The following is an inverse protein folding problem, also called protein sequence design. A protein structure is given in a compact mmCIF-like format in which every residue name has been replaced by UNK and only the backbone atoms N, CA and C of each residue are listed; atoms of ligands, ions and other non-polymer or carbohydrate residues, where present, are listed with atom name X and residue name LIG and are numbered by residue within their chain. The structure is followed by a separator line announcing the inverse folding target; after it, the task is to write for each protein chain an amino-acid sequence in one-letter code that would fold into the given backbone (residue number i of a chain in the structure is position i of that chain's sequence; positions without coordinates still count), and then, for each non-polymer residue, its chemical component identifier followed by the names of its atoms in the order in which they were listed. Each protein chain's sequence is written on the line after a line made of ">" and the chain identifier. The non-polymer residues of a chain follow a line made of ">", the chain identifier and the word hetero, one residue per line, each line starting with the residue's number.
data_IF_634765743017
#
_entry.id   IF_634765743017
#
_cell.length_a   1.000
_cell.length_b   1.000
_cell.length_c   1.000
_cell.angle_alpha   90.00
_cell.angle_beta   90.00
_cell.angle_gamma   90.00
#
_symmetry.space_group_name_H-M   'P 1'
#
loop_
_entity.id
_entity.type
_entity.pdbx_description
1 polymer ?
#
# COMPACT_ATOMS: atom_id res chain seq x y z
N UNK A 1 39.09 18.47 15.58
CA UNK A 1 39.60 19.42 14.55
C UNK A 1 39.74 18.53 13.52
N UNK A 2 39.47 19.24 12.28
CA UNK A 2 39.15 18.75 10.96
C UNK A 2 40.51 18.25 10.61
N UNK A 3 40.37 17.48 10.00
CA UNK A 3 42.21 16.41 9.64
C UNK A 3 42.18 16.79 8.20
N UNK A 4 41.50 17.60 7.63
CA UNK A 4 41.67 17.93 6.15
C UNK A 4 40.78 19.70 6.04
N UNK A 5 41.27 20.50 5.26
CA UNK A 5 40.79 21.51 5.02
C UNK A 5 39.72 22.06 4.00
N UNK A 6 40.45 20.82 2.69
CA UNK A 6 39.14 20.75 1.15
C UNK A 6 39.79 19.49 1.16
N UNK A 7 38.96 19.10 -0.35
CA UNK A 7 39.12 18.02 -1.22
C UNK A 7 40.43 17.67 -1.56
N UNK A 8 41.12 18.86 -2.03
CA UNK A 8 42.45 18.56 -2.87
C UNK A 8 43.74 18.28 -1.73
N UNK A 9 43.44 18.74 -0.15
CA UNK A 9 43.96 18.56 0.52
C UNK A 9 44.03 16.83 1.03
N UNK A 10 43.43 16.08 0.96
CA UNK A 10 43.03 14.90 1.69
C UNK A 10 44.44 13.86 0.47
N UNK A 11 45.24 12.87 1.02
CA UNK A 11 46.77 12.28 0.75
C UNK A 11 45.86 11.23 -0.35
N UNK A 12 46.69 10.99 -1.22
CA UNK A 12 46.32 10.18 -2.74
C UNK A 12 45.66 8.69 -2.56
N UNK A 13 46.02 8.34 -1.22
CA UNK A 13 45.62 7.14 -0.85
C UNK A 13 44.52 6.60 -0.17
N UNK A 14 44.07 7.89 0.23
CA UNK A 14 42.61 8.21 0.79
C UNK A 14 41.94 8.57 -0.23
N UNK A 15 42.23 9.34 -1.67
CA UNK A 15 41.14 9.79 -2.73
C UNK A 15 41.25 8.33 -2.88
N UNK A 16 41.88 7.51 -3.72
CA UNK A 16 41.86 6.07 -4.50
C UNK A 16 41.11 5.31 -3.80
N UNK A 17 41.43 5.21 -2.27
CA UNK A 17 40.03 4.22 -1.44
C UNK A 17 38.45 4.57 -1.72
N UNK A 18 38.75 5.81 -1.28
CA UNK A 18 37.19 6.96 -1.94
C UNK A 18 36.78 6.13 -3.47
N UNK A 19 37.09 5.78 -4.25
CA UNK A 19 36.68 5.43 -5.27
C UNK A 19 35.79 3.88 -5.06
N UNK A 20 36.09 2.94 -4.43
CA UNK A 20 35.04 2.58 -3.91
C UNK A 20 34.05 3.19 -3.48
N UNK A 21 33.72 4.44 -2.80
CA UNK A 21 32.71 4.52 -2.04
C UNK A 21 31.75 5.70 -2.78
N UNK A 22 32.81 6.81 -3.99
CA UNK A 22 31.77 7.77 -5.01
C UNK A 22 32.33 6.89 -6.04
N UNK A 23 31.18 7.70 -7.30
CA UNK A 23 31.73 7.11 -8.85
C UNK A 23 32.53 8.22 -9.46
N UNK A 24 33.00 9.69 -8.53
CA UNK A 24 33.32 10.56 -9.25
C UNK A 24 34.08 11.44 -8.58
N UNK A 25 35.04 11.12 -7.70
CA UNK A 25 36.52 11.26 -6.85
C UNK A 25 36.50 12.59 -7.41
N UNK A 26 36.57 13.47 -6.31
CA UNK A 26 37.16 15.14 -6.35
C UNK A 26 35.89 15.83 -7.51
N UNK A 27 35.11 15.59 -7.94
CA UNK A 27 33.93 16.02 -9.52
C UNK A 27 32.74 16.71 -8.30
N UNK A 28 32.01 17.62 -8.86
CA UNK A 28 30.83 18.10 -8.30
C UNK A 28 30.28 17.15 -8.29
N UNK A 29 29.83 16.02 -8.63
CA UNK A 29 28.53 15.29 -9.19
C UNK A 29 29.13 13.62 -9.19
N UNK A 30 28.61 12.64 -8.16
CA UNK A 30 28.53 11.50 -7.85
C UNK A 30 27.68 10.46 -7.52
N UNK A 31 28.01 9.36 -7.46
CA UNK A 31 26.55 8.35 -6.57
C UNK A 31 27.62 7.94 -5.33
N UNK A 32 27.12 7.71 -4.32
CA UNK A 32 27.54 7.18 -2.95
C UNK A 32 26.91 5.99 -3.41
N UNK A 33 28.13 4.80 -3.15
CA UNK A 33 27.68 3.39 -3.07
C UNK A 33 28.81 2.30 -2.15
N UNK A 34 28.22 1.16 -2.00
CA UNK A 34 29.54 0.57 -0.82
C UNK A 34 29.69 1.05 0.13
N UNK A 35 28.97 2.13 0.95
CA UNK A 35 28.92 2.29 2.28
C UNK A 35 27.59 1.62 2.80
N UNK A 36 28.10 1.35 4.35
CA UNK A 36 27.17 0.78 5.35
C UNK A 36 25.63 1.62 5.41
N UNK A 37 24.91 0.80 5.26
CA UNK A 37 23.42 1.36 5.05
C UNK A 37 23.30 2.76 5.80
N UNK A 38 23.70 2.50 6.87
CA UNK A 38 23.40 3.40 8.54
C UNK A 38 24.27 4.95 8.19
N UNK A 39 25.60 4.60 7.15
CA UNK A 39 26.83 5.45 7.23
C UNK A 39 26.54 6.27 6.34
N UNK A 40 25.66 6.33 4.65
CA UNK A 40 25.09 7.04 3.77
C UNK A 40 24.44 8.04 4.04
N UNK A 41 23.10 7.93 5.34
CA UNK A 41 22.74 8.78 6.27
C UNK A 41 23.34 9.80 6.90
N UNK A 42 23.43 9.22 7.53
CA UNK A 42 25.22 9.87 8.63
C UNK A 42 25.62 11.13 7.67
N UNK A 43 26.35 10.60 6.56
CA UNK A 43 27.85 11.70 5.97
C UNK A 43 26.78 12.79 5.45
N UNK A 44 25.59 12.46 5.05
CA UNK A 44 24.38 13.58 4.15
C UNK A 44 24.02 14.41 5.25
N UNK A 45 23.55 13.81 6.30
CA UNK A 45 23.01 14.46 7.34
C UNK A 45 24.00 15.58 8.22
N UNK A 46 25.44 14.77 8.08
CA UNK A 46 26.66 16.00 8.85
C UNK A 46 27.21 16.81 8.15
N UNK A 47 27.09 16.50 6.42
CA UNK A 47 27.46 17.41 5.23
C UNK A 47 26.18 18.49 5.16
N UNK A 48 25.23 18.56 5.88
CA UNK A 48 24.81 19.99 5.98
C UNK A 48 24.33 20.50 7.01
N UNK A 49 25.20 20.37 8.06
CA UNK A 49 25.66 21.22 9.21
C UNK A 49 27.27 21.54 8.89
N UNK A 50 28.47 20.98 7.91
CA UNK A 50 30.10 21.02 8.15
C UNK A 50 29.84 22.67 7.11
N UNK A 51 31.26 23.24 7.29
CA UNK A 51 31.85 24.12 6.18
C UNK A 51 32.31 23.49 4.94
N UNK A 52 31.97 21.98 5.09
CA UNK A 52 33.40 21.32 3.82
C UNK A 52 32.19 20.50 3.08
N UNK A 53 32.70 20.20 2.03
CA UNK A 53 31.48 19.41 1.19
C UNK A 53 31.43 18.14 1.20
N UNK A 54 30.45 17.07 0.83
CA UNK A 54 30.38 15.80 1.00
C UNK A 54 31.81 14.29 1.15
N UNK A 55 32.78 14.56 0.28
CA UNK A 55 33.82 14.07 0.20
C UNK A 55 35.01 13.96 1.35
N UNK A 56 34.45 15.73 1.66
CA UNK A 56 35.79 16.34 2.60
C UNK A 56 34.99 15.79 4.10
N UNK A 57 33.59 16.22 4.04
CA UNK A 57 33.60 15.47 5.68
C UNK A 57 33.08 13.87 5.96
N UNK A 58 33.09 13.44 4.46
CA UNK A 58 32.95 11.87 4.72
C UNK A 58 34.86 11.24 5.41
N UNK A 59 35.96 11.65 4.34
CA UNK A 59 37.02 11.88 4.69
C UNK A 59 37.58 12.13 6.05
N UNK A 60 36.93 13.33 6.66
CA UNK A 60 37.34 14.08 7.85
C UNK A 60 36.61 13.43 8.91
N UNK A 61 35.20 12.76 8.98
CA UNK A 61 34.88 12.69 10.17
C UNK A 61 34.17 10.89 10.43
N UNK A 62 34.58 9.73 8.76
CA UNK A 62 34.10 8.90 8.39
C UNK A 62 35.10 7.79 8.19
N UNK A 63 36.03 8.43 7.67
CA UNK A 63 37.35 7.42 7.14
C UNK A 63 38.36 7.62 8.22
N UNK A 64 39.09 6.41 8.76
CA UNK A 64 40.09 6.33 9.62
C UNK A 64 41.83 6.89 8.65
N UNK A 65 42.78 6.83 9.36
CA UNK A 65 43.70 7.02 9.02
C UNK A 65 44.49 6.55 7.28
N UNK A 66 43.83 5.41 7.45
CA UNK A 66 44.31 4.31 6.14
C UNK A 66 43.12 4.17 5.01
N UNK A 67 42.20 5.46 5.56
CA UNK A 67 40.89 5.45 4.22
C UNK A 67 40.07 4.76 4.58
N UNK A 68 39.84 3.43 5.67
CA UNK A 68 38.23 2.81 5.60
C UNK A 68 37.54 3.57 7.08
N UNK A 69 36.10 3.10 6.41
CA UNK A 69 35.06 3.19 6.93
C UNK A 69 35.49 2.86 9.15
N UNK A 70 34.65 3.49 9.45
CA UNK A 70 34.53 3.45 10.79
C UNK A 70 33.26 3.28 11.03
N UNK A 71 32.63 1.96 10.72
CA UNK A 71 31.05 1.78 11.50
C UNK A 71 30.71 2.66 12.66
N UNK A 72 31.04 2.03 13.88
CA UNK A 72 31.12 2.58 14.96
C UNK A 72 30.53 3.84 14.96
N UNK A 73 32.01 4.79 14.85
CA UNK A 73 31.44 6.35 14.03
C UNK A 73 30.21 6.27 13.48
N UNK A 74 29.71 5.80 12.48
CA UNK A 74 28.73 5.76 11.85
C UNK A 74 27.27 5.91 12.77
N UNK A 75 27.01 4.39 13.06
CA UNK A 75 25.91 4.00 13.78
C UNK A 75 25.45 4.95 15.38
N UNK A 76 26.86 5.37 15.65
CA UNK A 76 27.00 6.51 17.01
C UNK A 76 25.64 7.58 16.20
N UNK A 77 26.68 8.20 15.36
CA UNK A 77 26.15 9.64 14.81
C UNK A 77 24.71 9.68 14.64
N UNK A 78 24.32 8.30 14.07
CA UNK A 78 22.95 7.79 13.36
C UNK A 78 21.75 8.13 14.49
N UNK A 79 22.33 7.27 15.87
CA UNK A 79 21.55 7.11 16.85
C UNK A 79 21.30 8.37 17.69
N UNK A 80 22.57 9.04 17.57
CA UNK A 80 22.34 10.96 18.34
C UNK A 80 21.76 11.72 17.37
N UNK A 81 21.49 11.59 16.25
CA UNK A 81 20.85 12.53 15.40
C UNK A 81 19.64 12.34 15.16
N UNK A 82 18.59 10.84 14.75
CA UNK A 82 17.84 9.79 14.71
C UNK A 82 16.86 9.88 15.47
N UNK A 83 17.74 9.30 16.93
CA UNK A 83 17.10 8.69 18.11
C UNK A 83 17.06 10.40 18.85
N UNK A 84 18.29 10.97 19.26
CA UNK A 84 18.44 11.80 20.46
C UNK A 84 17.80 13.29 20.10
N UNK A 85 18.32 13.62 18.79
CA UNK A 85 17.75 15.04 18.15
C UNK A 85 16.10 15.05 17.44
N UNK A 86 15.60 14.16 17.06
CA UNK A 86 14.21 13.62 16.01
C UNK A 86 13.97 14.00 14.86
N UNK A 87 15.60 13.97 14.58
CA UNK A 87 15.63 14.40 12.89
C UNK A 87 14.84 13.15 12.01
N UNK A 88 13.50 13.34 11.82
CA UNK A 88 13.10 12.11 10.90
C UNK A 88 13.78 12.26 9.85
N UNK A 89 13.75 13.25 9.12
CA UNK A 89 13.92 13.38 7.66
C UNK A 89 15.52 12.62 7.31
N UNK A 90 16.42 12.26 8.39
CA UNK A 90 17.51 11.45 8.42
C UNK A 90 17.36 9.97 7.60
N UNK A 91 15.97 9.31 8.64
CA UNK A 91 15.44 8.18 8.32
C UNK A 91 15.34 7.84 6.85
N UNK A 92 14.85 8.86 6.37
CA UNK A 92 14.81 8.85 4.83
C UNK A 92 15.27 8.26 3.72
N UNK A 93 16.72 8.50 4.54
CA UNK A 93 18.10 8.30 3.63
C UNK A 93 18.48 6.86 3.38
N UNK A 94 18.49 6.28 4.06
CA UNK A 94 18.25 4.71 4.36
C UNK A 94 17.05 3.94 4.05
N UNK A 95 17.73 3.19 3.02
CA UNK A 95 16.39 2.12 2.41
C UNK A 95 16.69 0.60 2.31
N UNK A 96 15.78 -0.13 2.68
CA UNK A 96 16.08 -1.21 2.45
C UNK A 96 14.78 -2.15 1.53
N UNK A 97 15.10 -3.21 1.20
CA UNK A 97 13.62 -4.07 0.64
C UNK A 97 13.15 -5.22 1.60
N UNK A 98 12.10 -5.19 2.13
CA UNK A 98 11.44 -6.65 2.97
C UNK A 98 10.56 -7.07 1.71
N UNK A 99 10.73 -9.15 1.57
CA UNK A 99 9.28 -9.46 1.22
C UNK A 99 8.46 -10.29 2.22
N UNK A 100 7.27 -9.98 2.20
CA UNK A 100 6.25 -10.32 3.47
C UNK A 100 5.02 -11.40 2.22
N UNK A 101 5.22 -12.73 2.57
CA UNK A 101 4.35 -13.78 2.62
C UNK A 101 3.47 -14.21 3.56
N UNK A 102 2.12 -14.93 2.83
CA UNK A 102 1.32 -15.07 3.92
C UNK A 102 0.25 -13.91 4.27
N UNK A 103 0.70 -12.85 3.68
CA UNK A 103 -0.46 -11.71 4.24
C UNK A 103 -1.81 -11.72 3.41
N UNK A 104 -2.93 -11.22 4.20
CA UNK A 104 -4.01 -10.99 3.26
C UNK A 104 -3.71 -9.74 2.37
N UNK A 105 -5.02 -10.13 1.13
CA UNK A 105 -5.21 -8.56 0.32
C UNK A 105 -5.57 -7.32 1.09
N UNK A 106 -6.07 -8.03 1.90
CA UNK A 106 -6.62 -6.86 3.42
C UNK A 106 -5.54 -5.84 3.72
N UNK A 107 -4.71 -6.78 3.86
CA UNK A 107 -3.46 -6.08 5.25
C UNK A 107 -2.78 -5.44 4.21
N UNK A 108 -2.54 -6.11 3.19
CA UNK A 108 -1.72 -5.16 2.12
C UNK A 108 -2.54 -3.76 1.85
N UNK A 109 -3.68 -3.86 1.93
CA UNK A 109 -4.00 -2.36 1.17
C UNK A 109 -3.50 -1.31 2.74
N UNK A 110 -3.27 -1.67 3.77
CA UNK A 110 -3.07 -1.23 5.27
C UNK A 110 -1.27 -0.73 5.00
N UNK A 111 -0.75 -1.54 3.78
CA UNK A 111 0.73 -1.00 4.09
C UNK A 111 0.80 -0.26 2.70
N UNK A 112 -0.08 -0.50 1.89
CA UNK A 112 0.13 0.21 -0.18
C UNK A 112 -0.45 1.49 0.57
N UNK A 113 -1.32 1.97 1.59
CA UNK A 113 -2.18 3.44 1.89
C UNK A 113 -1.01 4.28 2.48
N UNK A 114 0.30 3.75 2.81
CA UNK A 114 1.39 4.40 3.12
C UNK A 114 2.11 5.49 1.92
N UNK A 115 1.47 5.85 1.36
CA UNK A 115 1.84 6.71 0.46
C UNK A 115 3.77 7.35 0.34
N UNK A 116 4.25 7.55 1.09
CA UNK A 116 5.49 8.28 1.32
C UNK A 116 6.55 7.30 1.95
N UNK A 117 7.67 6.95 1.37
CA UNK A 117 8.93 6.80 1.43
C UNK A 117 8.86 4.84 0.87
N UNK A 118 8.02 4.39 0.99
CA UNK A 118 7.79 3.02 0.41
C UNK A 118 7.00 2.86 -1.04
N UNK A 119 7.86 1.60 -1.69
CA UNK A 119 7.54 1.34 -3.11
C UNK A 119 6.86 -0.14 -3.01
N UNK A 120 5.74 -0.44 -2.43
CA UNK A 120 5.56 -1.99 -2.22
C UNK A 120 4.92 -2.63 -4.06
N UNK A 121 5.05 -4.15 -4.19
CA UNK A 121 4.89 -4.67 -5.43
C UNK A 121 4.18 -5.87 -4.84
N UNK A 122 2.43 -5.72 -4.84
CA UNK A 122 1.91 -6.84 -4.89
C UNK A 122 1.38 -8.03 -5.99
N UNK A 123 1.62 -9.43 -5.22
CA UNK A 123 1.22 -10.74 -6.32
C UNK A 123 -0.08 -10.10 -6.88
N UNK A 124 0.22 -9.89 -7.86
CA UNK A 124 -1.17 -9.79 -9.16
C UNK A 124 -2.64 -10.63 -9.22
N UNK A 125 -3.59 -10.71 -8.52
CA UNK A 125 -4.80 -11.47 -9.06
C UNK A 125 -5.40 -11.38 -10.49
N UNK A 126 -4.95 -10.49 -11.19
CA UNK A 126 -5.32 -10.60 -12.92
C UNK A 126 -4.07 -11.66 -13.70
N UNK A 127 -3.00 -12.08 -12.86
CA UNK A 127 -2.18 -12.72 -13.56
C UNK A 127 -1.69 -14.42 -12.70
N UNK A 128 -2.06 -14.52 -11.70
CA UNK A 128 -1.87 -15.58 -10.73
C UNK A 128 -3.19 -16.11 -9.92
N UNK A 129 -3.40 -17.24 -10.20
CA UNK A 129 -4.31 -18.05 -9.50
C UNK A 129 -4.45 -18.04 -8.17
N UNK A 130 -5.56 -17.74 -7.12
CA UNK A 130 -5.59 -18.04 -5.86
C UNK A 130 -6.49 -19.13 -5.53
N UNK A 131 -6.13 -20.20 -5.86
CA UNK A 131 -6.72 -21.35 -5.52
C UNK A 131 -6.02 -23.02 -5.48
N UNK A 132 -4.90 -22.03 -4.90
CA UNK A 132 -4.03 -22.93 -4.20
C UNK A 132 -4.54 -23.51 -3.02
N UNK A 133 -3.74 -24.35 -2.40
CA UNK A 133 -4.45 -25.39 -1.09
C UNK A 133 -3.48 -25.54 -1.11
N UNK A 134 -3.13 -25.45 0.79
CA UNK A 134 -1.98 -26.61 1.84
C UNK A 134 -1.99 -28.21 1.47
N UNK A 135 -1.39 -28.27 2.37
CA UNK A 135 -1.28 -29.91 2.02
C UNK A 135 -1.95 -30.62 2.57
N UNK A 136 -3.01 -30.24 3.39
CA UNK A 136 -4.39 -30.77 4.02
C UNK A 136 -5.36 -30.16 3.57
N UNK A 137 -5.52 -30.01 1.67
CA UNK A 137 -6.28 -29.73 1.00
C UNK A 137 -7.13 -28.07 1.58
N UNK A 138 -6.57 -27.52 2.62
CA UNK A 138 -7.23 -26.48 2.46
C UNK A 138 -7.25 -25.21 1.90
N UNK A 139 -7.73 -24.13 1.73
CA UNK A 139 -7.50 -22.71 0.90
C UNK A 139 -6.38 -22.18 1.15
N UNK A 140 -5.94 -21.18 0.93
CA UNK A 140 -4.67 -20.29 1.60
C UNK A 140 -5.73 -19.06 1.45
N UNK A 141 -6.12 -18.93 2.93
CA UNK A 141 -6.45 -17.57 3.51
C UNK A 141 -6.49 -17.49 4.77
N UNK A 142 -6.77 -16.30 5.50
CA UNK A 142 -6.70 -16.11 6.92
C UNK A 142 -8.12 -16.54 7.46
N UNK A 143 -7.28 -16.89 8.81
CA UNK A 143 -8.26 -17.05 10.05
C UNK A 143 -8.50 -15.89 10.79
N UNK A 144 -8.96 -15.04 10.74
CA UNK A 144 -8.92 -13.82 11.99
C UNK A 144 -8.91 -14.40 13.31
N UNK A 145 -8.17 -13.69 14.42
CA UNK A 145 -8.47 -14.22 15.74
C UNK A 145 -9.71 -13.59 16.39
N UNK A 146 -10.09 -12.36 15.94
CA UNK A 146 -11.15 -11.76 16.26
C UNK A 146 -12.46 -12.81 15.76
N UNK A 147 -12.72 -13.44 14.56
CA UNK A 147 -13.44 -14.42 14.33
C UNK A 147 -13.73 -15.73 15.11
N UNK A 148 -12.62 -16.08 15.74
CA UNK A 148 -12.16 -16.95 16.45
C UNK A 148 -13.00 -16.73 17.55
N UNK A 149 -12.59 -15.74 17.96
CA UNK A 149 -13.16 -15.61 19.35
C UNK A 149 -14.76 -14.88 19.38
N UNK A 150 -14.91 -14.47 18.14
CA UNK A 150 -16.66 -14.29 18.16
C UNK A 150 -17.43 -15.69 18.13
N UNK A 151 -16.51 -16.91 18.29
CA UNK A 151 -17.55 -18.05 17.60
C UNK A 151 -17.92 -18.26 16.20
N UNK A 152 -17.22 -17.66 15.41
CA UNK A 152 -17.86 -17.44 13.89
C UNK A 152 -16.79 -18.66 12.55
N UNK A 153 -15.79 -19.07 13.29
CA UNK A 153 -14.74 -19.55 12.23
C UNK A 153 -15.40 -20.57 11.49
N UNK A 154 -16.31 -21.86 11.96
CA UNK A 154 -17.16 -22.48 11.04
C UNK A 154 -17.83 -22.13 10.27
N UNK A 155 -18.46 -20.72 10.34
CA UNK A 155 -19.16 -20.13 9.45
C UNK A 155 -18.40 -19.27 7.93
N UNK A 156 -17.44 -19.11 8.93
CA UNK A 156 -16.19 -18.23 8.29
C UNK A 156 -15.57 -18.90 6.91
N UNK A 157 -14.91 -20.04 7.35
CA UNK A 157 -14.59 -20.93 6.64
C UNK A 157 -15.06 -21.77 5.41
N UNK A 158 -16.92 -21.86 6.03
CA UNK A 158 -17.68 -22.59 5.26
C UNK A 158 -17.84 -21.69 4.26
N UNK A 159 -17.99 -20.34 4.43
CA UNK A 159 -18.20 -19.22 3.08
C UNK A 159 -17.15 -18.59 2.48
N UNK A 160 -15.54 -18.94 3.20
CA UNK A 160 -14.48 -18.56 2.14
C UNK A 160 -14.49 -19.80 1.02
N UNK A 161 -14.70 -21.20 1.72
CA UNK A 161 -14.53 -22.63 1.15
C UNK A 161 -15.23 -22.62 -0.04
N UNK A 162 -16.35 -21.91 0.02
CA UNK A 162 -17.45 -22.06 -1.26
C UNK A 162 -17.33 -20.91 -1.94
N UNK A 163 -16.63 -19.88 -1.68
CA UNK A 163 -16.16 -18.64 -2.41
C UNK A 163 -14.97 -18.72 -3.34
N UNK A 164 -14.06 -19.61 -2.55
CA UNK A 164 -12.80 -19.92 -3.18
C UNK A 164 -13.59 -21.51 -4.16
N UNK A 165 -14.32 -22.27 -3.94
CA UNK A 165 -14.40 -23.23 -5.05
C UNK A 165 -15.34 -22.66 -6.44
N UNK A 166 -16.22 -21.45 -6.15
CA UNK A 166 -17.05 -20.77 -7.12
C UNK A 166 -15.42 -20.35 -7.69
N UNK A 167 -14.95 -19.48 -7.66
CA UNK A 167 -13.82 -19.32 -8.25
C UNK A 167 -12.49 -19.81 -9.00
N UNK A 168 -12.26 -21.08 -8.71
CA UNK A 168 -11.37 -22.15 -8.89
C UNK A 168 -12.46 -22.68 -10.37
N UNK A 169 -13.70 -23.12 -10.35
CA UNK A 169 -14.42 -23.58 -11.24
C UNK A 169 -14.44 -23.00 -11.72
N UNK A 170 -15.17 -21.46 -11.49
CA UNK A 170 -15.43 -20.47 -12.81
C UNK A 170 -13.85 -19.77 -13.89
N UNK A 171 -13.07 -20.37 -13.10
CA UNK A 171 -11.42 -19.79 -14.30
C UNK A 171 -11.98 -20.73 -15.27
N UNK A 172 -11.85 -22.13 -15.53
CA UNK A 172 -12.32 -22.99 -16.69
C UNK A 172 -13.11 -21.99 -17.47
N UNK A 173 -14.80 -21.88 -17.19
CA UNK A 173 -15.48 -21.47 -17.50
C UNK A 173 -15.72 -19.80 -18.25
N UNK A 174 -15.07 -19.19 -17.56
CA UNK A 174 -14.77 -18.04 -18.36
C UNK A 174 -13.65 -18.34 -18.72
N UNK A 175 -12.83 -18.71 -18.66
CA UNK A 175 -11.51 -19.27 -20.00
C UNK A 175 -12.21 -19.62 -21.75
N UNK A 176 -13.17 -20.42 -20.63
CA UNK A 176 -14.04 -21.01 -22.34
C UNK A 176 -15.04 -19.88 -23.14
N UNK A 177 -15.45 -19.25 -22.28
CA UNK A 177 -16.14 -17.92 -22.54
C UNK A 177 -14.86 -16.75 -23.89
N UNK A 178 -14.10 -16.66 -23.29
CA UNK A 178 -12.98 -15.60 -24.06
C UNK A 178 -12.45 -16.08 -24.83
N UNK A 179 -12.20 -17.14 -25.07
CA UNK A 179 -11.72 -18.36 -26.27
C UNK A 179 -12.83 -18.03 -27.27
N UNK A 180 -13.65 -18.27 -27.38
CA UNK A 180 -15.06 -18.03 -28.01
C UNK A 180 -15.23 -15.98 -28.61
N UNK A 181 -15.02 -15.54 -27.62
CA UNK A 181 -14.63 -13.95 -27.44
C UNK A 181 -13.65 -13.13 -29.04
N UNK A 182 -12.07 -14.17 -28.48
CA UNK A 182 -11.75 -13.39 -28.77
C UNK A 182 -10.74 -14.97 -29.69
N UNK A 183 -11.12 -15.63 -30.47
CA UNK A 183 -10.65 -16.44 -31.22
C UNK A 183 -9.13 -16.59 -31.62
N UNK A 184 -8.63 -17.71 -31.56
CA UNK A 184 -7.38 -17.94 -31.51
C UNK A 184 -6.41 -17.49 -32.98
N UNK A 185 -7.84 -17.51 -34.07
CA UNK A 185 -7.41 -17.12 -35.45
C UNK A 185 -6.88 -16.10 -35.71
N UNK A 186 -7.93 -15.00 -34.80
CA UNK A 186 -8.02 -13.73 -34.86
C UNK A 186 -7.01 -13.07 -34.01
N UNK A 187 -6.32 -13.86 -33.26
CA UNK A 187 -5.37 -13.62 -32.12
C UNK A 187 -3.74 -12.52 -33.28
N UNK A 188 -3.05 -11.81 -32.45
CA UNK A 188 -2.05 -11.77 -33.11
C UNK A 188 -1.03 -11.10 -31.86
N UNK A 189 0.31 -11.57 -32.18
CA UNK A 189 1.54 -11.40 -31.66
C UNK A 189 2.73 -10.38 -32.38
N UNK A 190 3.46 -9.49 -31.95
CA UNK A 190 4.08 -9.07 -32.35
C UNK A 190 5.55 -9.61 -32.33
N UNK A 191 5.91 -10.48 -33.60
CA UNK A 191 7.50 -10.75 -33.49
C UNK A 191 8.72 -10.15 -34.40
N UNK A 192 9.59 -10.58 -33.99
CA UNK A 192 10.95 -9.61 -35.14
C UNK A 192 11.17 -10.32 -36.28
N UNK A 193 10.63 -9.26 -37.48
CA UNK A 193 11.37 -9.77 -38.50
C UNK A 193 12.38 -8.55 -39.76
N UNK A 194 13.58 -9.20 -39.99
CA UNK A 194 14.24 -8.25 -41.00
C UNK A 194 14.29 -6.43 -40.37
N UNK A 195 14.47 -6.20 -39.13
CA UNK A 195 14.60 -5.37 -38.58
C UNK A 195 13.39 -4.49 -38.33
N UNK A 196 11.97 -5.16 -38.34
CA UNK A 196 11.40 -4.53 -37.59
C UNK A 196 10.35 -5.08 -36.88
N UNK A 197 9.48 -5.27 -36.01
CA UNK A 197 8.50 -5.99 -35.39
C UNK A 197 6.86 -5.88 -36.08
N UNK A 198 7.05 -7.05 -36.51
CA UNK A 198 5.55 -6.85 -36.99
C UNK A 198 4.48 -7.92 -36.49
N UNK A 199 2.82 -7.32 -36.56
CA UNK A 199 2.16 -8.08 -35.74
C UNK A 199 1.62 -9.38 -37.12
N UNK A 200 1.33 -10.60 -36.70
CA UNK A 200 1.37 -11.63 -37.08
C UNK A 200 0.27 -12.43 -36.37
N UNK A 201 -0.56 -13.22 -37.45
CA UNK A 201 -1.85 -14.07 -37.01
C UNK A 201 -1.56 -15.53 -36.93
N UNK A 202 -1.93 -16.36 -36.06
CA UNK A 202 -1.73 -17.92 -36.10
C UNK A 202 -1.03 -18.79 -37.35
N UNK A 203 -2.08 -17.77 -38.62
CA UNK A 203 -1.90 -18.21 -39.98
C UNK A 203 -0.31 -18.59 -40.52
N UNK A 204 0.48 -17.17 -40.08
CA UNK A 204 1.51 -16.32 -40.43
C UNK A 204 2.78 -16.48 -39.89
N UNK A 205 2.97 -17.44 -38.79
CA UNK A 205 3.93 -18.11 -37.80
C UNK A 205 4.59 -18.81 -38.96
N UNK A 206 5.88 -18.49 -38.87
CA UNK A 206 6.82 -19.04 -39.47
C UNK A 206 7.59 -19.89 -39.15
N UNK A 207 7.99 -20.11 -38.09
CA UNK A 207 8.87 -21.22 -37.03
C UNK A 207 8.58 -21.65 -35.84
N UNK A 208 8.86 -22.59 -35.12
CA UNK A 208 8.93 -23.08 -33.98
C UNK A 208 8.79 -22.33 -32.82
N UNK A 209 9.42 -21.22 -32.98
CA UNK A 209 9.22 -20.06 -31.95
C UNK A 209 8.59 -19.17 -31.76
N UNK A 210 8.29 -18.39 -32.97
CA UNK A 210 6.56 -17.63 -33.23
C UNK A 210 5.69 -18.54 -32.47
N UNK A 211 5.27 -19.77 -33.02
CA UNK A 211 4.38 -20.73 -32.74
C UNK A 211 4.30 -20.98 -31.12
N UNK A 212 5.63 -21.01 -30.58
CA UNK A 212 5.00 -20.98 -28.98
C UNK A 212 5.00 -19.59 -27.97
N UNK A 213 5.81 -18.58 -28.64
CA UNK A 213 5.29 -17.10 -28.23
C UNK A 213 3.92 -17.21 -28.51
N UNK A 214 3.26 -17.19 -29.74
CA UNK A 214 1.84 -17.30 -29.90
C UNK A 214 1.08 -18.08 -28.77
N UNK A 215 1.24 -19.33 -28.48
CA UNK A 215 0.04 -20.15 -27.78
C UNK A 215 0.26 -19.60 -26.14
N UNK A 216 1.59 -19.12 -25.95
CA UNK A 216 1.93 -18.62 -24.67
C UNK A 216 1.08 -17.87 -24.18
N UNK A 217 1.20 -16.29 -25.41
CA UNK A 217 0.69 -15.01 -25.22
C UNK A 217 -0.76 -15.07 -25.13
N UNK A 218 -1.41 -16.04 -25.97
CA UNK A 218 -2.81 -16.16 -25.85
C UNK A 218 -3.37 -16.46 -24.85
N UNK A 219 -2.66 -18.40 -24.76
CA UNK A 219 -3.13 -18.81 -23.42
C UNK A 219 -3.31 -17.68 -22.04
N UNK A 220 -1.92 -16.79 -22.07
CA UNK A 220 -1.93 -16.07 -20.90
C UNK A 220 -3.26 -14.88 -20.98
N UNK A 221 -3.27 -13.84 -22.17
CA UNK A 221 -4.57 -13.15 -22.30
C UNK A 221 -5.69 -13.70 -21.71
N UNK A 222 -6.02 -14.79 -22.33
CA UNK A 222 -7.26 -15.72 -22.20
C UNK A 222 -7.18 -15.81 -20.67
N UNK A 223 -6.08 -16.41 -20.11
CA UNK A 223 -5.84 -16.91 -18.47
C UNK A 223 -6.56 -15.12 -17.69
N UNK A 224 -5.73 -14.23 -18.42
CA UNK A 224 -5.78 -12.95 -17.78
C UNK A 224 -6.98 -12.27 -17.51
N UNK A 225 -7.36 -12.40 -18.68
CA UNK A 225 -9.11 -12.32 -19.02
C UNK A 225 -10.32 -12.46 -18.19
N UNK A 226 -10.08 -13.99 -17.85
CA UNK A 226 -10.55 -14.96 -17.20
C UNK A 226 -10.37 -14.50 -15.72
N UNK A 227 -9.61 -14.48 -15.09
CA UNK A 227 -9.05 -14.25 -13.51
C UNK A 227 -9.34 -12.78 -13.34
N UNK A 228 -9.32 -11.72 -14.55
CA UNK A 228 -9.80 -10.22 -13.98
C UNK A 228 -11.71 -10.37 -14.07
N UNK A 229 -12.04 -11.19 -14.01
CA UNK A 229 -13.19 -11.34 -13.73
C UNK A 229 -13.81 -11.75 -12.98
N UNK A 230 -13.34 -13.28 -12.94
CA UNK A 230 -13.67 -14.07 -11.58
C UNK A 230 -13.40 -14.03 -10.47
N UNK A 231 -12.51 -12.87 -9.86
CA UNK A 231 -11.69 -12.31 -9.08
C UNK A 231 -12.74 -11.81 -8.49
N UNK A 232 -14.06 -11.50 -9.07
CA UNK A 232 -15.10 -10.60 -8.05
C UNK A 232 -15.63 -11.43 -7.10
N UNK A 233 -15.32 -12.48 -6.63
CA UNK A 233 -16.07 -13.76 -6.01
C UNK A 233 -14.68 -14.03 -4.22
N UNK A 234 -13.45 -13.54 -5.15
CA UNK A 234 -12.01 -13.90 -4.37
C UNK A 234 -12.18 -12.98 -3.23
N UNK A 235 -12.51 -13.18 -1.49
CA UNK A 235 -12.46 -12.82 -0.59
C UNK A 235 -11.05 -12.03 -0.03
N UNK A 236 -11.51 -11.11 0.57
CA UNK A 236 -9.87 -9.90 0.78
C UNK A 236 -9.02 -10.88 1.86
N UNK A 237 -9.74 -11.96 2.59
CA UNK A 237 -8.57 -12.73 3.71
C UNK A 237 -7.92 -13.60 2.77
N UNK A 238 -7.63 -13.72 1.53
CA UNK A 238 -7.28 -14.58 0.93
C UNK A 238 -5.86 -14.10 0.99
N UNK A 239 -5.10 -15.05 0.92
CA UNK A 239 -3.08 -14.94 1.12
C UNK A 239 -2.59 -14.60 -0.08
N UNK A 240 -1.76 -13.63 -0.10
CA UNK A 240 -0.91 -12.68 -1.32
C UNK A 240 0.73 -12.22 -0.27
N UNK A 241 1.25 -11.74 -1.45
CA UNK A 241 2.76 -11.57 -1.26
C UNK A 241 2.60 -10.29 -1.71
N UNK A 242 3.78 -9.88 -0.73
CA UNK A 242 4.15 -7.65 -0.90
C UNK A 242 5.44 -8.01 -1.05
N UNK A 243 6.36 -7.29 -1.79
CA UNK A 243 7.74 -6.98 -1.74
C UNK A 243 7.48 -4.72 -1.77
N UNK A 244 8.58 -5.04 -0.37
CA UNK A 244 8.33 -3.36 -0.14
C UNK A 244 9.90 -2.69 -0.16
N UNK A 245 9.89 -2.24 -0.66
CA UNK A 245 11.21 -0.96 -0.75
C UNK A 245 10.98 0.21 -0.38
N UNK A 246 11.50 0.38 0.68
CA UNK A 246 11.00 1.69 1.13
C UNK A 246 12.04 1.65 2.66
N UNK A 247 12.12 3.29 3.23
CA UNK A 247 13.13 4.24 3.81
C UNK A 247 12.98 3.99 5.23
N UNK A 248 13.76 3.96 6.17
CA UNK A 248 13.56 3.54 7.69
C UNK A 248 12.46 4.64 8.59
N UNK A 249 12.02 5.99 7.79
CA UNK A 249 10.99 6.29 8.14
C UNK A 249 10.22 5.90 7.85
N UNK A 250 9.44 5.41 6.92
CA UNK A 250 8.33 4.66 5.98
C UNK A 250 8.01 3.38 7.08
N UNK A 251 9.18 2.82 7.45
CA UNK A 251 9.00 1.69 8.12
C UNK A 251 8.38 1.71 9.44
N UNK A 252 9.40 3.02 10.05
CA UNK A 252 8.76 3.33 11.60
C UNK A 252 7.76 3.39 11.82
N UNK A 253 7.11 4.00 10.76
CA UNK A 253 5.40 5.01 10.74
C UNK A 253 4.46 3.75 10.16
N UNK A 254 5.10 2.48 9.26
CA UNK A 254 4.10 1.61 9.06
C UNK A 254 4.34 0.58 10.20
N UNK A 255 5.22 -0.23 11.29
CA UNK A 255 5.38 -0.73 12.40
C UNK A 255 4.16 -0.23 13.33
N UNK A 256 4.43 1.42 13.40
CA UNK A 256 3.77 2.30 14.16
C UNK A 256 2.12 1.49 14.18
N UNK A 257 2.11 1.98 12.58
CA UNK A 257 -0.06 1.66 12.19
C UNK A 257 0.26 0.41 12.57
N UNK A 258 0.39 -0.83 12.13
CA UNK A 258 0.14 -2.05 12.03
C UNK A 258 0.05 -2.75 13.91
N UNK A 259 1.00 -1.57 14.86
CA UNK A 259 0.35 -2.16 16.25
C UNK A 259 -0.68 -1.34 16.39
N UNK A 260 -0.75 -0.09 15.88
CA UNK A 260 -2.33 0.12 16.56
C UNK A 260 -3.59 0.35 15.69
N UNK A 261 -3.58 -0.40 14.24
CA UNK A 261 -4.83 -0.66 13.08
C UNK A 261 -5.62 -1.67 13.98
N UNK A 262 -5.63 -2.37 15.37
CA UNK A 262 -6.43 -3.13 15.90
C UNK A 262 -6.77 -4.35 14.88
N UNK A 263 -6.00 -4.67 14.36
CA UNK A 263 -6.01 -6.16 13.88
C UNK A 263 -4.69 -7.26 13.94
N UNK A 264 -5.60 -8.50 14.37
CA UNK A 264 -4.22 -9.67 15.56
C UNK A 264 -3.39 -9.93 13.98
N UNK A 265 -4.04 -10.03 12.43
CA UNK A 265 -2.86 -9.98 12.02
C UNK A 265 -2.08 -8.61 11.83
N UNK A 266 -2.12 -7.75 12.07
CA UNK A 266 -1.17 -6.77 11.76
C UNK A 266 -0.43 -6.40 13.38
N UNK A 267 -0.92 -6.45 14.31
CA UNK A 267 0.16 -6.44 15.39
C UNK A 267 1.24 -8.29 15.01
N UNK A 268 1.04 -9.19 15.11
CA UNK A 268 1.73 -10.27 14.27
C UNK A 268 2.93 -9.61 12.94
N UNK A 269 2.20 -9.13 12.17
CA UNK A 269 3.28 -8.45 11.60
C UNK A 269 4.01 -7.89 11.40
N UNK A 270 4.01 -6.65 12.61
CA UNK A 270 4.66 -6.18 13.29
C UNK A 270 6.25 -6.25 13.34
N UNK A 271 5.24 -7.20 14.62
CA UNK A 271 6.43 -8.07 15.33
C UNK A 271 7.39 -8.63 14.21
N UNK A 272 7.01 -9.71 13.45
CA UNK A 272 7.88 -10.56 12.30
C UNK A 272 8.33 -9.23 11.70
N UNK A 273 7.90 -8.64 11.57
CA UNK A 273 8.80 -7.00 10.19
C UNK A 273 9.95 -6.86 10.94
N UNK A 274 9.93 -6.00 12.79
CA UNK A 274 10.40 -5.44 13.39
C UNK A 274 11.89 -6.48 13.43
N UNK A 275 11.55 -7.85 13.79
CA UNK A 275 12.77 -8.47 13.72
C UNK A 275 13.48 -9.13 12.63
N UNK A 276 12.85 -8.86 11.65
CA UNK A 276 13.59 -9.16 9.96
C UNK A 276 14.54 -7.79 9.80
N UNK A 277 13.93 -6.19 10.02
CA UNK A 277 14.13 -4.94 10.16
C UNK A 277 15.30 -4.66 10.56
N UNK A 278 15.28 -5.50 12.65
CA UNK A 278 16.69 -5.20 13.02
C UNK A 278 17.80 -5.91 12.81
N UNK A 279 17.86 -6.22 11.36
CA UNK A 279 19.02 -7.32 11.27
C UNK A 279 19.78 -6.49 10.54
N UNK A 280 18.99 -5.57 10.20
CA UNK A 280 19.31 -4.65 8.95
C UNK A 280 19.85 -2.75 8.63
N UNK A 281 18.83 -2.71 9.86
CA UNK A 281 18.68 -1.45 9.96
C UNK A 281 17.96 -0.90 11.49
N UNK A 282 18.29 -1.49 12.48
CA UNK A 282 18.29 -1.22 13.57
C UNK A 282 17.87 -0.26 14.28
N UNK A 283 19.06 1.05 14.00
CA UNK A 283 18.79 2.48 14.46
C UNK A 283 17.71 3.39 14.24
N UNK A 284 16.88 2.53 13.16
CA UNK A 284 16.14 3.68 12.02
C UNK A 284 14.68 2.95 13.03
N UNK A 285 14.32 1.89 13.14
CA UNK A 285 13.36 1.51 13.58
C UNK A 285 12.83 1.31 14.89
N UNK A 286 13.49 2.12 15.61
CA UNK A 286 13.62 2.19 17.51
C UNK A 286 12.04 2.52 17.43
N UNK A 287 11.77 3.39 17.31
CA UNK A 287 10.72 4.40 17.60
C UNK A 287 9.20 3.82 16.78
N UNK A 288 8.88 2.33 17.35
CA UNK A 288 7.91 1.76 16.57
C UNK A 288 6.68 1.67 17.62
N UNK A 289 6.52 2.77 18.83
CA UNK A 289 5.03 2.15 19.42
C UNK A 289 3.89 1.80 19.16
N UNK A 290 2.93 1.49 19.56
CA UNK A 290 1.52 1.45 19.57
C UNK A 290 1.08 3.16 19.90
N UNK A 291 0.15 3.62 19.03
CA UNK A 291 -0.03 4.77 18.97
C UNK A 291 -1.74 5.36 19.51
N UNK A 292 -1.64 5.42 20.66
CA UNK A 292 -2.63 5.34 21.88
C UNK A 292 -3.74 7.02 21.28
N UNK A 293 -3.34 8.09 20.80
CA UNK A 293 -3.39 9.18 20.14
C UNK A 293 -4.29 8.87 18.46
N UNK A 294 -3.61 7.89 17.87
CA UNK A 294 -4.37 7.63 16.91
C UNK A 294 -5.19 6.22 16.90
N UNK A 295 -5.54 5.59 17.86
CA UNK A 295 -6.81 5.24 18.37
C UNK A 295 -7.61 5.69 18.96
N UNK A 296 -7.21 6.41 19.89
CA UNK A 296 -8.47 7.18 20.30
C UNK A 296 -8.96 8.34 19.20
N UNK A 297 -8.40 8.93 18.20
CA UNK A 297 -9.08 9.47 17.26
C UNK A 297 -9.70 8.89 16.57
N UNK A 298 -9.27 7.99 16.12
CA UNK A 298 -10.16 6.67 15.43
C UNK A 298 -11.48 6.69 16.07
N UNK A 299 -11.52 5.90 17.20
CA UNK A 299 -12.72 6.13 17.90
C UNK A 299 -13.58 6.60 18.49
N UNK A 300 -13.05 7.85 18.47
CA UNK A 300 -13.77 9.35 18.50
C UNK A 300 -14.63 9.86 17.55
N UNK A 301 -14.26 9.46 16.27
CA UNK A 301 -14.16 9.82 14.87
C UNK A 301 -15.20 8.90 14.37
N UNK A 302 -15.59 7.93 14.80
CA UNK A 302 -16.52 6.69 14.40
C UNK A 302 -17.89 6.86 15.17
N UNK A 303 -17.96 7.24 16.76
CA UNK A 303 -18.65 7.59 17.51
C UNK A 303 -19.59 8.48 16.76
N UNK A 304 -18.31 9.85 16.41
CA UNK A 304 -19.27 10.90 15.79
C UNK A 304 -20.06 10.53 14.68
N UNK A 305 -18.99 10.17 13.78
CA UNK A 305 -19.52 9.48 12.35
C UNK A 305 -21.20 8.40 12.83
N UNK A 306 -20.81 7.83 13.12
CA UNK A 306 -22.44 6.97 13.45
C UNK A 306 -23.36 7.64 14.28
N UNK A 307 -22.96 8.49 14.93
CA UNK A 307 -24.46 9.21 15.57
C UNK A 307 -24.53 10.10 14.56
N UNK A 308 -23.84 11.02 13.96
CA UNK A 308 -24.95 12.07 12.55
C UNK A 308 -25.34 10.99 11.56
N UNK A 309 -24.66 9.78 11.13
CA UNK A 309 -25.15 9.15 9.83
C UNK A 309 -25.61 7.67 10.47
N UNK A 310 -26.50 7.46 11.21
CA UNK A 310 -27.18 6.31 11.72
C UNK A 310 -28.33 5.83 11.28
N UNK A 311 -29.47 7.30 10.47
CA UNK A 311 -30.42 6.57 9.73
C UNK A 311 -30.34 7.31 8.36
N UNK A 312 -28.87 8.08 7.70
CA UNK A 312 -28.44 8.18 6.45
C UNK A 312 -28.70 7.11 5.62
N UNK A 313 -29.69 6.71 4.86
CA UNK A 313 -29.44 5.91 3.59
C UNK A 313 -28.29 5.76 2.45
N UNK A 314 -27.23 5.53 2.69
CA UNK A 314 -26.21 5.71 1.21
C UNK A 314 -26.68 6.06 -0.42
N UNK A 315 -25.91 7.33 -0.64
CA UNK A 315 -26.68 6.74 -1.96
C UNK A 315 -25.15 6.41 -2.82
N UNK A 316 -25.29 5.27 -3.93
CA UNK A 316 -24.64 4.40 -4.41
C UNK A 316 -24.56 4.66 -5.68
N UNK A 317 -24.13 5.89 -6.01
CA UNK A 317 -23.74 6.16 -7.35
C UNK A 317 -22.09 5.39 -7.77
N UNK A 318 -22.03 5.07 -8.86
CA UNK A 318 -20.47 4.44 -9.10
C UNK A 318 -19.57 5.65 -9.10
N UNK A 319 -19.72 6.56 -9.45
CA UNK A 319 -18.87 7.51 -10.01
C UNK A 319 -19.71 9.17 -9.72
N UNK A 320 -18.95 10.42 -9.20
CA UNK A 320 -19.59 11.63 -8.68
C UNK A 320 -18.64 11.88 -8.13
N UNK A 321 -18.51 13.28 -9.22
CA UNK A 321 -17.86 14.68 -9.19
C UNK A 321 -18.81 15.23 -7.90
N UNK A 322 -17.69 15.62 -6.97
CA UNK A 322 -18.12 16.11 -5.62
C UNK A 322 -18.20 17.82 -5.90
N UNK A 323 -19.55 18.29 -5.71
CA UNK A 323 -19.54 20.02 -5.46
C UNK A 323 -19.27 20.68 -4.63
N UNK A 324 -18.15 21.54 -5.34
CA UNK A 324 -17.45 22.28 -4.51
C UNK A 324 -18.06 23.51 -3.75
N UNK A 325 -18.18 23.99 -3.19
CA UNK A 325 -18.87 25.16 -2.18
C UNK A 325 -17.75 26.45 -2.00
N UNK A 326 -17.79 27.39 -2.79
CA UNK A 326 -16.97 28.85 -2.68
C UNK A 326 -16.92 29.06 -1.09
N UNK A 327 -15.98 29.93 -0.77
CA UNK A 327 -15.00 30.20 0.14
C UNK A 327 -14.84 29.33 1.41
N UNK A 328 -14.50 30.16 2.21
CA UNK A 328 -13.90 29.49 3.27
C UNK A 328 -14.48 28.14 3.91
N UNK A 329 -15.74 28.92 3.97
CA UNK A 329 -16.78 28.08 4.67
C UNK A 329 -16.87 26.72 3.96
N UNK A 330 -16.84 26.70 2.51
CA UNK A 330 -17.09 25.91 1.45
C UNK A 330 -15.81 24.75 1.73
N UNK A 331 -14.57 25.10 1.97
CA UNK A 331 -13.73 24.57 2.32
C UNK A 331 -13.42 23.64 3.29
N UNK A 332 -13.93 24.23 4.53
CA UNK A 332 -14.35 23.79 5.99
C UNK A 332 -15.08 22.90 6.04
N UNK A 333 -16.02 22.99 4.68
CA UNK A 333 -17.33 21.60 5.23
C UNK A 333 -16.25 20.50 4.70
N UNK A 334 -15.65 20.66 3.14
CA UNK A 334 -15.54 19.89 2.43
C UNK A 334 -14.28 18.71 3.12
N UNK A 335 -13.12 19.74 4.23
CA UNK A 335 -11.90 19.22 5.17
C UNK A 335 -13.18 18.31 6.45
N UNK A 336 -14.20 18.64 6.80
CA UNK A 336 -14.71 17.92 7.82
C UNK A 336 -15.48 16.80 7.02
N UNK A 337 -15.87 16.90 5.75
CA UNK A 337 -16.71 15.90 5.14
C UNK A 337 -15.40 14.90 4.90
N UNK A 338 -13.88 14.88 4.37
CA UNK A 338 -13.08 14.24 4.01
C UNK A 338 -12.96 13.62 5.34
N UNK A 339 -12.64 14.51 6.65
CA UNK A 339 -12.14 13.49 7.76
C UNK A 339 -13.59 12.94 8.19
N UNK A 340 -14.79 13.24 8.30
CA UNK A 340 -15.83 11.98 8.38
C UNK A 340 -15.48 10.47 7.65
N UNK A 341 -15.79 10.70 6.30
CA UNK A 341 -15.58 9.82 4.83
C UNK A 341 -15.34 8.57 5.49
N UNK A 342 -13.85 8.10 5.70
CA UNK A 342 -13.64 7.08 5.81
C UNK A 342 -14.56 5.92 7.10
N UNK A 343 -15.25 6.84 7.98
CA UNK A 343 -15.99 6.60 9.50
C UNK A 343 -17.77 6.19 9.14
N UNK A 344 -18.08 6.11 7.89
CA UNK A 344 -19.70 5.76 7.85
C UNK A 344 -19.52 5.23 6.09
N UNK A 345 -20.48 4.92 6.07
CA UNK A 345 -20.68 4.35 4.50
C UNK A 345 -21.96 5.57 3.33
N UNK A 346 -21.75 6.25 4.53
CA UNK A 346 -22.71 7.58 3.26
C UNK A 346 -21.67 8.17 2.23
N UNK A 347 -22.46 8.81 1.42
CA UNK A 347 -21.04 9.43 0.28
C UNK A 347 -20.68 10.68 0.63
N UNK A 348 -19.56 11.06 0.13
CA UNK A 348 -18.94 12.53 0.39
C UNK A 348 -20.02 13.49 0.04
N UNK A 349 -20.31 13.69 -0.81
CA UNK A 349 -21.33 14.90 -1.07
C UNK A 349 -22.54 14.88 -0.17
N UNK A 350 -22.84 13.86 0.34
CA UNK A 350 -24.10 13.87 1.60
C UNK A 350 -23.68 14.19 2.61
N UNK A 351 -22.12 13.76 3.00
CA UNK A 351 -21.19 14.07 4.31
C UNK A 351 -21.23 15.70 4.35
N UNK A 352 -20.97 16.01 3.65
CA UNK A 352 -20.68 17.57 3.27
C UNK A 352 -22.26 18.56 3.11
N UNK A 353 -23.05 17.97 3.40
CA UNK A 353 -24.28 18.29 3.07
C UNK A 353 -25.00 18.78 4.37
N UNK A 354 -24.73 17.40 4.78
CA UNK A 354 -24.49 17.15 6.31
C UNK A 354 -24.22 18.35 6.96
N UNK A 355 -22.73 18.47 7.34
CA UNK A 355 -21.99 19.32 7.78
C UNK A 355 -22.45 20.73 6.91
N UNK A 356 -22.34 21.11 5.87
CA UNK A 356 -22.92 22.82 5.39
C UNK A 356 -23.96 22.94 6.46
N UNK A 357 -25.35 22.32 6.62
CA UNK A 357 -26.28 22.48 7.33
C UNK A 357 -25.80 22.90 9.11
N UNK A 358 -25.27 22.18 9.27
CA UNK A 358 -24.43 22.31 11.45
C UNK A 358 -24.23 24.00 11.42
N UNK A 359 -24.33 24.27 12.84
CA UNK A 359 -23.59 25.07 13.40
C UNK A 359 -22.58 25.53 13.44
N UNK A 360 -21.77 26.19 13.55
CA UNK A 360 -20.26 26.09 13.58
C UNK A 360 -19.40 25.90 14.31
N UNK A 361 -20.03 25.39 15.68
CA UNK A 361 -20.39 24.93 17.23
C UNK A 361 -19.67 23.80 16.75
N UNK A 362 -20.46 22.60 16.36
CA UNK A 362 -20.47 21.87 15.75
C UNK A 362 -19.72 21.39 15.05
N UNK A 363 -19.44 22.02 13.87
CA UNK A 363 -18.58 22.12 12.81
C UNK A 363 -16.98 22.08 13.70
N UNK A 364 -17.07 22.69 14.28
CA UNK A 364 -15.40 23.26 15.38
C UNK A 364 -15.26 21.74 16.35
N UNK A 365 -16.14 20.97 16.83
CA UNK A 365 -16.23 20.01 17.62
C UNK A 365 -15.80 18.90 17.40
N UNK A 366 -15.95 18.76 16.21
CA UNK A 366 -16.18 17.76 14.69
C UNK A 366 -14.52 18.08 14.43
N UNK A 367 -13.80 19.03 13.74
CA UNK A 367 -12.85 19.28 13.52
C UNK A 367 -11.58 19.38 14.94
N UNK A 368 -12.02 19.55 16.54
CA UNK A 368 -11.19 19.32 17.47
C UNK A 368 -11.08 17.73 18.02
N UNK A 369 -12.18 16.84 17.92
CA UNK A 369 -12.37 16.03 17.29
C UNK A 369 -11.38 15.05 16.78
N UNK A 370 -11.26 15.56 15.54
CA UNK A 370 -10.09 15.08 14.66
C UNK A 370 -8.80 15.62 14.97
N UNK A 371 -8.24 16.78 15.22
CA UNK A 371 -7.24 16.91 15.53
C UNK A 371 -7.01 16.18 17.04
N UNK A 372 -7.86 15.48 17.46
CA UNK A 372 -7.16 15.15 18.99
C UNK A 372 -6.35 16.19 19.66
N UNK A 373 -5.91 15.22 20.83
CA UNK A 373 -5.05 15.51 21.96
C UNK A 373 -3.77 15.34 21.59
N UNK A 374 -2.99 16.70 20.75
CA UNK A 374 -1.65 16.14 20.17
C UNK A 374 -0.57 16.66 21.66
N UNK A 375 0.46 15.55 21.85
CA UNK A 375 1.63 15.84 22.87
C UNK A 375 2.56 16.36 22.11
N UNK A 376 2.93 15.64 21.14
CA UNK A 376 3.96 16.18 20.08
C UNK A 376 3.45 16.50 18.81
N UNK A 377 4.57 17.24 18.20
CA UNK A 377 4.82 17.07 16.63
C UNK A 377 4.71 15.84 15.61
N UNK A 378 4.69 14.78 16.46
CA UNK A 378 4.80 13.18 15.92
C UNK A 378 3.06 12.93 15.71
N UNK A 379 2.38 13.70 16.54
CA UNK A 379 0.84 13.12 16.58
C UNK A 379 0.04 14.30 15.14
N UNK A 380 0.25 13.05 14.36
CA UNK A 380 -0.13 13.86 13.12
C UNK A 380 -1.19 13.55 12.78
N UNK A 381 -2.44 14.77 12.29
CA UNK A 381 -3.85 14.32 12.10
C UNK A 381 -3.95 13.89 10.73
N UNK A 382 -4.58 12.59 10.31
CA UNK A 382 -5.28 12.32 9.13
C UNK A 382 -5.34 12.80 8.09
N UNK A 383 -5.45 12.20 7.02
CA UNK A 383 -5.74 12.42 5.06
C UNK A 383 -7.14 13.45 5.05
N UNK A 384 -7.95 13.90 5.84
CA UNK A 384 -8.80 14.55 6.02
C UNK A 384 -8.59 16.40 5.52
N UNK A 385 -7.55 16.70 7.12
CA UNK A 385 -6.67 18.20 5.98
C UNK A 385 -6.22 17.93 4.58
N UNK A 386 -5.92 17.03 4.24
CA UNK A 386 -5.15 16.88 2.55
C UNK A 386 -6.56 17.42 1.36
N UNK A 387 -7.61 17.96 2.65
CA UNK A 387 -8.56 18.12 1.47
C UNK A 387 -8.51 19.42 0.55
N UNK A 388 -9.61 20.10 -0.17
CA UNK A 388 -9.50 21.35 -0.52
C UNK A 388 -9.26 21.57 -2.20
N UNK A 389 -9.08 20.32 -2.94
CA UNK A 389 -8.15 20.12 -4.62
C UNK A 389 -9.56 20.41 -5.12
N UNK A 390 -9.35 21.05 -6.28
CA UNK A 390 -10.16 21.55 -7.74
C UNK A 390 -10.92 20.59 -7.93
N UNK A 391 -10.42 19.10 -7.93
CA UNK A 391 -11.32 18.04 -8.44
C UNK A 391 -11.50 16.85 -7.09
N UNK A 392 -12.60 16.80 -7.13
CA UNK A 392 -12.45 15.36 -5.93
C UNK A 392 -13.89 14.86 -6.49
N UNK A 393 -13.61 13.21 -6.68
CA UNK A 393 -14.28 11.89 -7.22
C UNK A 393 -14.35 10.98 -5.80
N UNK A 394 -15.92 11.10 -5.71
CA UNK A 394 -16.96 9.84 -4.57
C UNK A 394 -17.01 8.68 -5.50
N UNK A 395 -16.22 7.69 -5.53
CA UNK A 395 -16.49 6.11 -5.65
C UNK A 395 -17.34 5.58 -5.51
N UNK A 396 -18.28 4.60 -5.57
CA UNK A 396 -18.46 2.98 -5.35
C UNK A 396 -18.04 2.00 -6.08
N UNK A 397 -17.68 1.19 -5.73
CA UNK A 397 -16.60 0.04 -6.61
C UNK A 397 -16.47 -1.15 -6.07
N UNK A 398 -15.91 -2.13 -6.55
CA UNK A 398 -15.51 -3.27 -5.68
C UNK A 398 -14.27 -3.20 -5.14
N UNK A 399 -13.64 -4.35 -4.46
CA UNK A 399 -12.09 -4.15 -4.20
C UNK A 399 -11.51 -4.17 -5.20
N UNK A 400 -11.53 -4.90 -6.21
CA UNK A 400 -10.65 -4.98 -7.54
C UNK A 400 -10.30 -3.95 -8.18
N UNK A 401 -11.34 -2.86 -8.58
CA UNK A 401 -11.42 -1.81 -9.29
C UNK A 401 -10.12 -0.63 -8.14
N UNK A 402 -11.13 -0.95 -6.07
CA UNK A 402 -9.90 -0.21 -5.37
C UNK A 402 -8.61 -0.68 -5.70
N UNK A 403 -8.39 -1.77 -5.77
CA UNK A 403 -6.80 -2.00 -5.96
C UNK A 403 -6.00 -1.98 -7.19
N UNK A 404 -6.97 -1.48 -8.84
CA UNK A 404 -6.32 -1.03 -9.35
C UNK A 404 -6.11 0.95 -9.31
N UNK A 405 -6.83 1.34 -8.83
CA UNK A 405 -6.93 2.86 -8.39
C UNK A 405 -6.04 3.05 -7.46
N UNK A 406 -5.54 2.48 -6.30
CA UNK A 406 -4.53 2.61 -5.61
C UNK A 406 -3.27 2.46 -5.86
N UNK A 407 -3.06 1.59 -7.00
CA UNK A 407 -1.66 1.89 -7.57
C UNK A 407 -1.16 3.53 -8.19
N UNK A 408 -2.37 4.38 -8.05
CA UNK A 408 -2.28 5.78 -8.75
C UNK A 408 -1.74 6.46 -7.41
N UNK A 409 -0.55 6.20 -6.93
CA UNK A 409 0.27 7.43 -5.81
C UNK A 409 0.27 8.62 -5.95
N UNK A 410 -0.48 9.19 -6.86
CA UNK A 410 -0.22 11.01 -6.78
C UNK A 410 -1.28 11.60 -6.40
N UNK A 411 -2.51 10.50 -5.92
CA UNK A 411 -3.78 10.94 -5.55
C UNK A 411 -3.70 11.11 -4.10
N UNK A 412 -4.61 11.92 -3.43
CA UNK A 412 -5.28 11.67 -2.49
C UNK A 412 -6.07 10.66 -2.01
N UNK A 413 -6.32 9.94 -1.78
CA UNK A 413 -7.01 8.99 -1.67
C UNK A 413 -7.75 8.53 -0.59
N UNK A 414 -9.16 8.17 -0.29
CA UNK A 414 -9.71 7.99 1.12
C UNK A 414 -10.99 6.59 0.90
N UNK A 415 -10.79 5.63 2.07
CA UNK A 415 -11.58 4.51 2.07
C UNK A 415 -12.52 4.86 2.82
N UNK A 416 -13.45 4.09 2.77
CA UNK A 416 -14.68 3.66 3.77
C UNK A 416 -14.16 2.34 4.10
N UNK A 417 -14.63 1.55 4.69
CA UNK A 417 -14.52 0.19 5.18
C UNK A 417 -14.90 -0.74 4.07
N UNK A 418 -14.45 -1.46 3.94
CA UNK A 418 -14.57 -2.56 2.83
C UNK A 418 -15.47 -3.56 3.13
N UNK A 419 -17.25 -3.20 3.22
CA UNK A 419 -18.22 -4.13 3.21
C UNK A 419 -19.09 -4.45 2.17
N UNK A 420 -20.41 -5.45 2.66
CA UNK A 420 -21.22 -5.47 1.78
C UNK A 420 -22.84 -4.81 1.63
N UNK A 421 -22.02 -4.02 2.30
CA UNK A 421 -23.30 -2.43 3.01
C UNK A 421 -24.15 -1.68 2.09
N UNK A 422 -23.36 -1.74 1.01
CA UNK A 422 -23.17 -0.82 -0.34
C UNK A 422 -23.37 -1.64 -1.73
N UNK A 423 -23.53 -2.88 -1.11
CA UNK A 423 -23.79 -3.89 -2.15
C UNK A 423 -22.63 -4.96 -3.20
N UNK A 424 -23.49 -5.11 -4.01
CA UNK A 424 -22.30 -6.18 -5.25
C UNK A 424 -22.26 -5.83 -6.20
N UNK A 425 -21.23 -6.02 -7.29
CA UNK A 425 -21.29 -6.22 -8.93
C UNK A 425 -21.22 -7.54 -9.13
N UNK A 426 -22.00 -7.73 -9.88
CA UNK A 426 -21.77 -8.96 -10.88
C UNK A 426 -21.45 -8.67 -12.44
N UNK A 427 -20.00 -9.02 -12.51
CA UNK A 427 -19.47 -8.68 -13.98
C UNK A 427 -20.10 -9.43 -15.23
N UNK A 428 -20.91 -8.55 -15.98
CA UNK A 428 -22.01 -9.31 -17.21
C UNK A 428 -21.01 -10.65 -17.74
N UNK A 429 -19.74 -10.78 -17.86
CA UNK A 429 -19.56 -12.21 -18.17
C UNK A 429 -19.73 -13.40 -17.02
N UNK A 430 -20.04 -12.87 -15.93
CA UNK A 430 -20.39 -14.17 -14.92
C UNK A 430 -21.64 -14.04 -15.41
N UNK A 431 -22.45 -13.37 -15.52
CA UNK A 431 -24.39 -13.67 -16.33
C UNK A 431 -24.14 -14.33 -17.48
N UNK A 432 -23.55 -14.08 -18.36
CA UNK A 432 -23.17 -14.57 -19.58
C UNK A 432 -23.29 -16.21 -19.47
N UNK A 433 -22.09 -16.56 -18.70
CA UNK A 433 -21.55 -17.54 -18.57
C UNK A 433 -22.66 -18.56 -17.04
N UNK A 434 -23.60 -18.04 -17.04
CA UNK A 434 -24.56 -18.37 -15.96
C UNK A 434 -23.95 -18.94 -14.65
N UNK A 435 -23.20 -18.06 -14.11
CA UNK A 435 -22.58 -17.98 -12.47
C UNK A 435 -23.20 -17.12 -11.91
N UNK A 436 -24.16 -16.19 -12.46
CA UNK A 436 -24.94 -14.95 -11.57
C UNK A 436 -25.06 -15.58 -10.06
N UNK A 437 -26.20 -16.84 -10.16
CA UNK A 437 -26.90 -17.35 -9.15
C UNK A 437 -26.04 -17.97 -8.26
N UNK A 438 -24.88 -18.27 -8.22
CA UNK A 438 -23.83 -18.86 -7.15
C UNK A 438 -23.03 -17.75 -6.22
N UNK A 439 -22.82 -16.87 -7.47
CA UNK A 439 -22.28 -14.87 -7.08
C UNK A 439 -23.52 -14.52 -5.97
N UNK A 440 -24.53 -14.47 -6.28
CA UNK A 440 -25.34 -13.58 -5.24
C UNK A 440 -25.63 -14.55 -4.32
N UNK A 441 -25.59 -15.84 -4.14
CA UNK A 441 -25.93 -16.69 -2.89
C UNK A 441 -24.24 -16.38 -1.75
N UNK A 442 -22.87 -16.53 -3.04
CA UNK A 442 -22.11 -16.10 -1.53
C UNK A 442 -22.09 -14.92 -1.27
N UNK A 443 -22.64 -13.60 -1.86
CA UNK A 443 -22.45 -12.29 -1.64
C UNK A 443 -23.48 -12.26 -0.34
N UNK A 444 -25.12 -13.16 -0.83
CA UNK A 444 -25.76 -12.93 0.49
C UNK A 444 -24.99 -13.89 2.18
N UNK A 445 -24.38 -14.44 1.66
CA UNK A 445 -23.05 -15.53 2.77
C UNK A 445 -22.35 -14.73 3.16
N UNK A 446 -21.46 -13.67 2.80
CA UNK A 446 -20.61 -12.79 3.15
C UNK A 446 -21.41 -11.87 3.76
N UNK A 447 -22.32 -11.03 3.65
CA UNK A 447 -23.38 -10.06 3.92
C UNK A 447 -23.51 -10.39 5.58
N UNK A 448 -24.04 -11.76 5.67
CA UNK A 448 -25.03 -12.47 6.94
C UNK A 448 -23.68 -12.61 7.86
N UNK A 449 -22.53 -13.19 7.41
CA UNK A 449 -21.17 -13.07 8.09
C UNK A 449 -21.16 -11.33 8.60
N UNK A 450 -20.83 -10.81 7.96
CA UNK A 450 -20.49 -9.11 8.37
C UNK A 450 -21.34 -8.59 9.21
N UNK A 451 -22.51 -9.01 9.54
CA UNK A 451 -23.83 -8.98 9.93
C UNK A 451 -23.63 -9.46 11.40
N UNK A 452 -23.19 -10.79 11.31
CA UNK A 452 -23.05 -11.83 12.97
C UNK A 452 -21.82 -11.05 13.67
N UNK A 453 -20.52 -10.75 12.47
CA UNK A 453 -19.68 -10.15 13.25
C UNK A 453 -19.50 -8.36 13.63
N UNK A 454 -20.89 -7.91 13.44
CA UNK A 454 -21.04 -6.79 13.87
C UNK A 454 -22.13 -6.37 15.87
N UNK A 455 -22.68 -7.94 15.47
CA UNK A 455 -23.18 -7.83 16.98
C UNK A 455 -22.30 -8.11 17.99
#
# INVERSE_FOLDING_TARGET
>A
MAKYESFHKIPNHVKQKSEHYFTNVGGNVFVIRNLPPEMTGAVLARYSRTPYDIQTTFANEFLDENGEPNQEKGSQLVQRVVNDYGDESVAELEVTSVGMQKITQLMTKEIEDRRIGGSPIEKSTRYVKCDEKDENGKFLYYRPQEVIDAGLLPLYEATNDEAFTIYSEGIPVVMDYYRKVIPESEFTIRVPREKSLVSVKKSELQNDNESREFRNAYNFTIKCAALDVIRCVLPSSAYTQLGVTANGRYFTNLLTHLRSCGLAEGEQLAEDLLTELNKQMPVFVKKNKVNSYLMDNHRNMREIASSLFANTTPRTDAVTLVSKSDGIDGTLNELLGSALFPYTDVSLQQIIAEVESMPHEKKMHILKTYVGNRESRKDRTGRGLEAGYPITFDLVGGFAEYRDLERHRMLTQQRQLLTTELGFIIPPVVEEVGLAGKVEEIAGKMNHLNSELRK
#
